data_IF_801580141618
#
_entry.id   IF_801580141618
#
_cell.length_a   1.000
_cell.length_b   1.000
_cell.length_c   1.000
_cell.angle_alpha   90.00
_cell.angle_beta   90.00
_cell.angle_gamma   90.00
#
_symmetry.space_group_name_H-M   'P 1'
#
loop_
_entity.id
_entity.type
_entity.pdbx_description
1 polymer ?
#
# COMPACT_ATOMS: atom_id res chain seq x y z
N UNK A 1 53.32 37.15 23.60
CA UNK A 1 52.69 35.80 22.35
C UNK A 1 51.68 35.33 23.17
N UNK A 2 50.56 35.84 22.90
CA UNK A 2 49.53 35.32 23.85
C UNK A 2 48.65 34.03 22.93
N UNK A 3 48.57 32.96 23.15
CA UNK A 3 48.03 31.81 22.69
C UNK A 3 46.57 31.76 22.52
N UNK A 4 46.08 31.81 21.45
CA UNK A 4 44.67 31.90 20.72
C UNK A 4 44.13 30.42 21.52
N UNK A 5 43.03 30.06 22.33
CA UNK A 5 42.60 29.18 22.23
C UNK A 5 41.53 28.82 20.96
N UNK A 6 42.36 27.96 20.00
CA UNK A 6 41.61 27.17 19.07
C UNK A 6 40.44 25.97 19.37
N UNK A 7 39.38 26.98 19.19
CA UNK A 7 37.98 25.93 19.49
C UNK A 7 38.14 25.09 18.40
N UNK A 8 37.79 23.68 19.28
CA UNK A 8 37.40 22.75 18.96
C UNK A 8 35.87 22.37 18.19
N UNK A 9 35.68 22.04 17.10
CA UNK A 9 34.33 21.73 16.54
C UNK A 9 33.27 20.63 17.52
N UNK A 10 32.59 21.89 17.84
CA UNK A 10 31.33 21.35 18.72
C UNK A 10 31.12 19.22 17.70
N UNK A 11 30.81 18.70 18.36
CA UNK A 11 30.00 17.28 17.46
C UNK A 11 28.84 17.87 17.92
N UNK A 12 28.23 18.13 16.89
CA UNK A 12 26.45 18.25 16.40
C UNK A 12 26.06 17.06 16.12
N UNK A 13 25.62 16.19 17.23
CA UNK A 13 25.38 15.01 17.78
C UNK A 13 23.96 14.59 16.47
N UNK A 14 24.70 13.39 15.70
CA UNK A 14 23.51 13.54 14.39
C UNK A 14 22.40 12.20 15.34
N UNK A 15 21.19 12.93 15.29
CA UNK A 15 20.63 12.27 15.48
C UNK A 15 20.00 10.67 15.14
N UNK A 16 20.09 9.57 15.88
CA UNK A 16 19.58 8.48 15.15
C UNK A 16 18.88 8.38 13.76
N UNK A 17 19.29 7.95 12.91
CA UNK A 17 18.45 7.59 11.63
C UNK A 17 17.50 5.93 11.69
N UNK A 18 16.22 6.20 11.51
CA UNK A 18 15.56 5.32 11.76
C UNK A 18 16.15 4.29 10.91
N UNK A 19 16.03 2.85 11.51
CA UNK A 19 16.62 1.97 10.87
C UNK A 19 15.68 1.19 10.30
N UNK A 20 15.71 0.20 8.77
CA UNK A 20 14.63 0.02 8.30
C UNK A 20 14.06 -1.23 9.48
N UNK A 21 13.42 -2.03 9.66
CA UNK A 21 13.07 -3.18 10.41
C UNK A 21 11.82 -3.69 9.61
N UNK A 22 12.12 -5.61 9.81
CA UNK A 22 11.80 -6.33 9.06
C UNK A 22 10.55 -6.38 9.98
N UNK A 23 9.26 -6.92 9.58
CA UNK A 23 7.54 -7.14 10.78
C UNK A 23 7.70 -8.30 10.29
N UNK A 24 7.27 -9.58 10.94
CA UNK A 24 6.73 -10.94 10.82
C UNK A 24 5.81 -11.39 11.71
N UNK A 25 5.38 -10.48 11.45
CA UNK A 25 3.37 -10.71 11.94
C UNK A 25 2.88 -11.55 10.99
N UNK A 26 1.92 -12.45 11.44
CA UNK A 26 0.95 -13.28 10.12
C UNK A 26 0.31 -12.96 9.24
N UNK A 27 0.80 -12.90 8.03
CA UNK A 27 0.95 -12.71 6.71
C UNK A 27 -0.79 -12.25 6.65
N UNK A 28 -1.80 -13.15 7.32
CA UNK A 28 -2.81 -13.06 7.17
C UNK A 28 -3.79 -11.65 7.94
N UNK A 29 -3.17 -11.43 9.34
CA UNK A 29 -3.71 -10.60 10.01
C UNK A 29 -3.99 -9.43 9.83
N UNK A 30 -3.42 -8.93 8.13
CA UNK A 30 -3.94 -7.33 7.81
C UNK A 30 -4.42 -7.77 6.43
N UNK A 31 -5.65 -7.46 6.49
CA UNK A 31 -6.64 -6.78 5.14
C UNK A 31 -5.40 -6.23 4.15
N UNK A 32 -6.26 -6.80 2.92
CA UNK A 32 -5.14 -6.15 1.71
C UNK A 32 -6.08 -5.38 0.59
N UNK A 33 -5.91 -4.65 0.30
CA UNK A 33 -6.43 -4.32 -1.11
C UNK A 33 -7.37 -5.08 -1.85
N UNK A 34 -7.03 -6.12 -2.04
CA UNK A 34 -7.44 -7.40 -2.87
C UNK A 34 -8.61 -8.28 -2.14
N UNK A 35 -8.30 -8.36 -0.56
CA UNK A 35 -9.54 -8.95 -0.02
C UNK A 35 -10.75 -8.03 -0.34
N UNK A 36 -10.88 -6.61 -1.22
CA UNK A 36 -11.55 -5.92 -0.48
C UNK A 36 -12.44 -6.31 -2.13
N UNK A 37 -14.15 -6.38 -2.42
CA UNK A 37 -14.54 -6.21 -3.58
C UNK A 37 -14.64 -4.96 -4.41
N UNK A 38 -13.96 -3.60 -3.94
CA UNK A 38 -13.65 -2.23 -4.26
C UNK A 38 -13.88 -2.73 -5.62
N UNK A 39 -13.77 -1.91 -6.37
CA UNK A 39 -14.55 -2.16 -8.12
C UNK A 39 -14.33 -2.92 -8.95
N UNK A 40 -15.06 -4.62 -7.82
CA UNK A 40 -15.85 -5.10 -8.28
C UNK A 40 -17.75 -4.74 -8.51
N UNK A 41 -17.80 -3.76 -8.57
CA UNK A 41 -19.46 -4.00 -8.27
C UNK A 41 -20.13 -3.17 -7.25
N UNK A 42 -19.47 -2.57 -6.20
CA UNK A 42 -19.98 -1.78 -5.24
C UNK A 42 -21.19 -1.22 -5.73
N UNK A 43 -22.45 -0.94 -4.57
CA UNK A 43 -23.51 -0.18 -4.64
C UNK A 43 -23.36 1.03 -5.09
N UNK A 44 -23.80 1.27 -6.45
CA UNK A 44 -23.71 1.85 -7.27
C UNK A 44 -22.80 1.96 -8.93
N UNK A 45 -21.48 1.53 -8.87
CA UNK A 45 -21.28 1.41 -10.26
C UNK A 45 -21.67 -0.24 -10.93
N UNK A 46 -23.15 -0.21 -10.96
CA UNK A 46 -23.20 -1.23 -12.33
C UNK A 46 -23.59 0.19 -13.43
N UNK A 47 -22.62 -0.89 -14.58
CA UNK A 47 -22.68 -0.68 -16.01
C UNK A 47 -23.71 -0.18 -16.76
N UNK A 48 -24.68 0.81 -15.75
CA UNK A 48 -25.76 1.17 -16.35
C UNK A 48 -26.98 0.15 -16.85
N UNK A 49 -26.24 -1.26 -16.45
CA UNK A 49 -26.93 -2.74 -17.29
C UNK A 49 -27.44 -3.39 -15.74
N UNK A 50 -29.14 -3.55 -15.96
CA UNK A 50 -29.52 -4.61 -14.39
C UNK A 50 -29.15 -5.48 -14.85
N UNK A 51 -29.46 -6.54 -13.47
CA UNK A 51 -29.19 -7.79 -12.99
C UNK A 51 -30.13 -8.41 -14.37
N UNK A 52 -31.01 -8.11 -15.10
CA UNK A 52 -31.49 -9.17 -16.20
C UNK A 52 -30.08 -9.39 -17.10
N UNK A 53 -30.04 -8.16 -17.47
CA UNK A 53 -28.89 -8.25 -19.09
C UNK A 53 -27.48 -9.01 -18.69
N UNK A 54 -27.10 -9.60 -17.05
CA UNK A 54 -26.15 -9.74 -17.52
C UNK A 54 -26.70 -11.84 -17.25
N UNK A 55 -27.94 -11.55 -16.44
CA UNK A 55 -28.50 -13.09 -16.49
C UNK A 55 -28.79 -13.87 -17.99
N UNK A 56 -28.74 -12.91 -19.09
CA UNK A 56 -28.60 -13.50 -20.14
C UNK A 56 -27.83 -13.21 -21.01
N UNK A 57 -26.36 -13.10 -20.78
CA UNK A 57 -25.44 -13.18 -21.19
C UNK A 57 -24.75 -14.89 -21.27
N UNK A 58 -24.79 -15.37 -22.30
CA UNK A 58 -24.52 -16.88 -22.61
C UNK A 58 -22.53 -16.86 -22.54
N UNK A 59 -21.67 -17.52 -21.93
CA UNK A 59 -20.50 -17.47 -22.01
C UNK A 59 -20.01 -17.36 -23.39
N UNK A 60 -19.02 -17.54 -23.81
CA UNK A 60 -18.73 -17.47 -25.92
C UNK A 60 -18.15 -19.02 -24.95
N UNK A 61 -19.28 -19.61 -26.14
CA UNK A 61 -18.51 -21.64 -26.42
C UNK A 61 -17.20 -21.74 -26.61
N UNK A 62 -16.44 -21.11 -25.56
CA UNK A 62 -15.05 -22.51 -25.46
C UNK A 62 -14.70 -23.76 -25.89
N UNK A 63 -14.65 -23.83 -27.35
CA UNK A 63 -14.62 -25.10 -28.02
C UNK A 63 -15.29 -25.17 -29.05
N UNK A 64 -14.29 -25.32 -30.25
CA UNK A 64 -14.19 -26.27 -31.22
C UNK A 64 -13.13 -27.25 -30.93
#
# INVERSE_FOLDING_TARGET
>A
MDAVPEQQPEQQAKEPKRKPKLVFEDPFDRQTSDDTDQGWGGAGESSGRGIDWYRSQRPPHHGE
#
